data_IF_225969290976
#
_entry.id   IF_225969290976
#
_cell.length_a   1.000
_cell.length_b   1.000
_cell.length_c   1.000
_cell.angle_alpha   90.00
_cell.angle_beta   90.00
_cell.angle_gamma   90.00
#
_symmetry.space_group_name_H-M   'P 1'
#
loop_
_entity.id
_entity.type
_entity.pdbx_description
1 polymer ?
#
# COMPACT_ATOMS: atom_id res chain seq x y z
N UNK A 1 5.50 3.97 9.70
CA UNK A 1 5.28 2.78 8.92
C UNK A 1 3.71 3.44 8.09
N UNK A 2 2.57 3.81 8.33
CA UNK A 2 2.06 4.49 7.46
C UNK A 2 2.00 6.11 6.74
N UNK A 3 2.71 6.56 8.08
CA UNK A 3 2.89 7.79 7.71
C UNK A 3 4.36 8.36 7.08
N UNK A 4 4.98 7.39 7.25
CA UNK A 4 6.45 7.68 6.57
C UNK A 4 6.22 6.86 4.86
N UNK A 5 5.49 5.78 4.45
CA UNK A 5 4.85 5.97 3.06
C UNK A 5 4.82 7.08 2.67
N UNK A 6 3.42 7.71 2.94
CA UNK A 6 2.76 8.49 2.30
C UNK A 6 3.53 10.12 2.43
N UNK A 7 4.62 10.28 3.64
CA UNK A 7 6.10 11.28 3.02
C UNK A 7 6.84 10.62 1.69
N UNK A 8 6.84 10.10 2.09
CA UNK A 8 7.63 9.49 0.39
C UNK A 8 7.13 9.32 -0.85
N UNK A 9 5.92 8.90 -0.98
CA UNK A 9 5.22 8.93 -1.84
C UNK A 9 4.50 10.58 -2.51
N UNK A 10 4.43 11.69 -0.98
CA UNK A 10 3.88 12.62 -1.10
C UNK A 10 5.81 13.81 -2.10
N UNK A 11 6.72 13.45 -1.88
CA UNK A 11 8.24 14.26 -1.62
C UNK A 11 7.88 13.70 -3.21
N UNK A 12 8.10 11.82 -3.55
CA UNK A 12 7.84 11.84 -5.05
C UNK A 12 7.18 12.37 -5.98
N UNK A 13 6.23 12.43 -5.71
CA UNK A 13 4.70 13.24 -6.16
C UNK A 13 5.18 14.89 -6.24
N UNK A 14 5.67 15.46 -5.55
CA UNK A 14 6.12 16.83 -5.84
C UNK A 14 7.67 16.80 -6.43
N UNK A 15 8.38 15.81 -6.30
CA UNK A 15 9.61 16.29 -7.66
C UNK A 15 9.01 15.91 -8.67
N UNK A 16 7.52 14.63 -9.33
CA UNK A 16 7.47 14.41 -9.94
C UNK A 16 7.14 15.55 -11.05
N UNK A 17 5.53 16.46 -10.34
CA UNK A 17 4.95 18.02 -10.45
C UNK A 17 5.61 19.04 -10.78
N UNK A 18 7.48 19.23 -10.18
CA UNK A 18 8.71 20.18 -10.75
C UNK A 18 9.10 19.89 -11.87
N UNK A 19 10.05 18.56 -11.77
CA UNK A 19 10.28 18.09 -12.71
C UNK A 19 9.97 17.68 -14.38
N UNK A 20 8.38 17.13 -14.38
CA UNK A 20 7.35 16.75 -15.71
C UNK A 20 6.93 17.89 -15.44
N UNK A 21 6.42 18.72 -14.49
CA UNK A 21 4.85 19.68 -14.71
C UNK A 21 3.21 18.64 -14.92
N UNK A 22 3.30 17.61 -14.00
CA UNK A 22 2.33 16.56 -13.82
C UNK A 22 1.96 16.76 -12.55
N UNK A 23 0.48 16.76 -12.05
CA UNK A 23 0.09 16.61 -10.70
C UNK A 23 -0.16 14.90 -10.77
N UNK A 24 0.73 14.05 -9.84
CA UNK A 24 0.43 12.67 -9.79
C UNK A 24 -0.76 12.74 -9.22
N UNK A 25 -1.31 11.79 -9.28
CA UNK A 25 -2.96 11.21 -8.49
C UNK A 25 -2.78 10.90 -7.35
N UNK A 26 -3.30 11.54 -6.15
CA UNK A 26 -3.24 11.07 -4.91
C UNK A 26 -3.21 9.66 -4.81
N UNK A 27 -2.21 9.18 -3.52
CA UNK A 27 -2.09 7.74 -3.44
C UNK A 27 -2.98 7.66 -2.19
N UNK A 28 -3.15 8.12 -1.39
CA UNK A 28 -3.65 8.05 0.46
C UNK A 28 -4.96 9.00 0.12
N UNK A 29 -5.76 8.53 1.14
CA UNK A 29 -6.89 9.28 1.05
C UNK A 29 -6.65 9.03 2.61
N UNK A 30 -6.63 9.75 3.44
CA UNK A 30 -7.11 9.48 4.96
C UNK A 30 -6.81 7.97 5.51
N UNK A 31 -5.48 7.24 5.56
CA UNK A 31 -6.27 5.93 5.73
C UNK A 31 -6.41 5.44 7.36
N UNK A 32 -6.07 6.22 8.13
CA UNK A 32 -5.59 6.62 9.53
C UNK A 32 -7.53 6.58 9.96
N UNK A 33 -8.52 7.03 9.26
CA UNK A 33 -10.10 7.28 9.00
C UNK A 33 -10.69 5.96 8.47
N UNK A 34 -10.32 4.71 8.19
CA UNK A 34 -10.63 3.74 7.73
C UNK A 34 -12.11 2.98 8.72
N UNK A 35 -13.15 2.67 8.55
CA UNK A 35 -13.92 2.10 9.24
C UNK A 35 -13.64 1.07 8.98
N UNK A 36 -13.30 0.08 7.42
CA UNK A 36 -13.49 -1.46 7.36
C UNK A 36 -12.35 -1.58 6.38
N UNK A 37 -11.56 -2.53 6.62
CA UNK A 37 -10.67 -3.50 5.62
C UNK A 37 -11.09 -3.11 4.21
N UNK A 38 -11.82 -2.96 3.66
CA UNK A 38 -12.18 -2.52 1.94
C UNK A 38 -12.50 -1.36 1.99
N UNK A 39 -12.32 -0.53 3.27
CA UNK A 39 -12.49 0.86 3.21
C UNK A 39 -11.45 1.49 2.86
N UNK A 40 -10.15 0.67 3.83
CA UNK A 40 -8.97 0.98 3.80
C UNK A 40 -8.68 0.61 2.51
N UNK A 41 -8.46 -0.76 2.36
CA UNK A 41 -7.53 -1.10 0.79
C UNK A 41 -7.89 -0.62 -0.32
N UNK A 42 -9.36 -0.24 -0.79
CA UNK A 42 -9.78 0.02 -1.68
C UNK A 42 -10.09 1.46 -2.17
N UNK A 43 -10.33 2.22 -0.76
CA UNK A 43 -10.68 3.83 -0.81
C UNK A 43 -9.59 4.71 0.05
N UNK A 44 -8.91 4.30 0.17
CA UNK A 44 -7.78 5.29 1.25
C UNK A 44 -6.80 4.68 1.40
N UNK A 45 -6.20 3.85 1.23
CA UNK A 45 -4.69 3.05 0.68
C UNK A 45 -4.44 2.97 -1.06
N UNK A 46 -3.04 3.39 -1.35
CA UNK A 46 -2.81 2.71 -2.68
C UNK A 46 -3.66 2.91 -3.85
N UNK A 47 -4.12 3.85 -4.22
CA UNK A 47 -5.53 4.53 -4.76
C UNK A 47 -5.09 3.97 -6.35
N UNK A 48 -4.33 4.58 -6.56
CA UNK A 48 -3.49 4.00 -8.36
C UNK A 48 -2.89 2.48 -8.12
N UNK A 49 -3.11 1.67 -6.98
CA UNK A 49 -2.73 0.32 -7.55
C UNK A 49 -3.59 -0.35 -7.06
N UNK A 50 -4.80 0.51 -6.36
CA UNK A 50 -5.98 -0.15 -6.05
C UNK A 50 -7.02 0.13 -7.31
N UNK A 51 -6.92 0.80 -8.05
CA UNK A 51 -7.60 1.07 -9.71
C UNK A 51 -6.75 0.16 -10.86
N UNK A 52 -5.78 0.27 -10.34
CA UNK A 52 -5.14 -0.93 -11.64
C UNK A 52 -5.33 -2.56 -11.03
N UNK A 53 -5.30 -2.96 -10.01
CA UNK A 53 -5.75 -3.90 -9.74
C UNK A 53 -7.53 -4.59 -9.94
N UNK A 54 -8.14 -3.34 -9.63
CA UNK A 54 -10.02 -4.05 -9.66
C UNK A 54 -9.42 -3.89 -11.07
N UNK A 55 -9.40 -3.10 -12.23
CA UNK A 55 -9.40 -2.49 -13.93
C UNK A 55 -8.27 -4.83 -14.19
N UNK A 56 -7.37 -4.90 -13.96
CA UNK A 56 -6.47 -5.73 -14.41
C UNK A 56 -6.94 -7.11 -13.49
N UNK A 57 -7.45 -7.22 -12.56
CA UNK A 57 -7.43 -8.33 -11.65
C UNK A 57 -9.03 -8.59 -11.56
N UNK A 58 -9.36 -7.94 -10.34
CA UNK A 58 -10.69 -8.36 -10.23
C UNK A 58 -11.75 -8.13 -11.65
N UNK A 59 -12.07 -7.20 -11.74
CA UNK A 59 -13.37 -7.29 -12.81
C UNK A 59 -13.16 -8.26 -13.77
N UNK A 60 -12.09 -8.59 -14.45
CA UNK A 60 -11.74 -9.76 -15.48
C UNK A 60 -12.28 -11.09 -14.67
N UNK A 61 -11.61 -11.73 -13.52
CA UNK A 61 -11.70 -12.50 -12.67
C UNK A 61 -13.21 -12.93 -12.15
N UNK A 62 -13.58 -11.60 -12.16
CA UNK A 62 -15.36 -11.82 -11.56
C UNK A 62 -15.83 -11.98 -12.97
N UNK A 63 -15.94 -11.34 -14.13
CA UNK A 63 -16.61 -11.42 -15.16
C UNK A 63 -16.18 -12.86 -15.40
N UNK A 64 -15.28 -13.86 -15.68
CA UNK A 64 -15.11 -14.98 -15.91
C UNK A 64 -15.52 -16.06 -14.68
N UNK A 65 -15.68 -15.77 -13.26
CA UNK A 65 -16.50 -16.35 -12.14
C UNK A 65 -17.94 -15.94 -12.36
N UNK A 66 -18.74 -15.12 -12.98
CA UNK A 66 -20.20 -15.09 -13.43
C UNK A 66 -20.82 -16.27 -13.58
N UNK A 67 -20.71 -16.38 -15.49
CA UNK A 67 -21.76 -17.51 -15.75
C UNK A 67 -21.58 -19.10 -14.61
N UNK A 68 -20.31 -19.54 -14.12
CA UNK A 68 -20.16 -20.48 -13.28
C UNK A 68 -21.12 -20.95 -11.93
N UNK A 69 -20.34 -19.27 -11.02
CA UNK A 69 -20.61 -19.25 -9.58
C UNK A 69 -22.01 -18.54 -9.53
N UNK A 70 -22.35 -17.38 -10.46
CA UNK A 70 -23.03 -16.94 -10.65
C UNK A 70 -22.41 -15.16 -9.58
N UNK A 71 -23.37 -14.22 -10.57
CA UNK A 71 -22.41 -12.65 -10.07
C UNK A 71 -22.47 -12.39 -8.22
N UNK A 72 -23.13 -13.24 -7.57
CA UNK A 72 -23.36 -12.96 -6.35
C UNK A 72 -21.80 -13.96 -5.54
N UNK A 73 -21.60 -15.19 -6.08
CA UNK A 73 -20.70 -15.38 -5.23
C UNK A 73 -18.60 -15.52 -6.22
N UNK A 74 -19.29 -15.01 -7.62
CA UNK A 74 -18.00 -14.64 -8.50
C UNK A 74 -16.99 -13.63 -7.37
N UNK A 75 -17.53 -12.52 -6.80
CA UNK A 75 -16.62 -11.67 -5.89
C UNK A 75 -15.88 -12.10 -4.97
N UNK A 76 -15.87 -13.80 -4.48
CA UNK A 76 -15.17 -13.98 -3.50
C UNK A 76 -13.71 -14.43 -3.93
N UNK A 77 -13.62 -15.03 -5.23
CA UNK A 77 -12.50 -15.37 -5.86
C UNK A 77 -11.91 -14.44 -6.89
N UNK A 78 -12.57 -13.26 -6.74
CA UNK A 78 -12.22 -11.98 -7.24
C UNK A 78 -11.54 -11.45 -6.43
N UNK A 79 -12.03 -10.75 -5.16
CA UNK A 79 -11.67 -10.62 -4.46
C UNK A 79 -9.90 -11.57 -3.84
N UNK A 80 -10.15 -12.81 -4.03
CA UNK A 80 -8.60 -13.54 -3.22
C UNK A 80 -7.84 -13.40 -3.81
N UNK A 81 -8.22 -13.61 -5.51
CA UNK A 81 -6.86 -13.59 -6.60
C UNK A 81 -6.78 -12.16 -7.12
N UNK A 82 -7.03 -11.13 -6.36
CA UNK A 82 -6.53 -9.71 -6.56
C UNK A 82 -5.86 -9.52 -5.40
N UNK A 83 -6.02 -9.96 -4.10
CA UNK A 83 -5.30 -10.07 -2.46
C UNK A 83 -3.52 -10.89 -2.88
N UNK A 84 -3.85 -12.45 -4.03
CA UNK A 84 -2.66 -12.89 -4.18
C UNK A 84 -1.90 -12.48 -4.96
N UNK A 85 -2.18 -12.09 -6.25
CA UNK A 85 -1.47 -11.29 -7.08
C UNK A 85 -0.69 -10.20 -6.65
N UNK A 86 -1.38 -9.58 -5.72
CA UNK A 86 -1.00 -8.14 -4.60
C UNK A 86 0.14 -8.55 -3.70
N UNK A 87 0.42 -10.17 -3.36
CA UNK A 87 1.18 -10.38 -2.43
C UNK A 87 2.11 -10.95 -3.14
N UNK A 88 1.93 -11.70 -4.53
CA UNK A 88 2.85 -11.95 -5.13
C UNK A 88 4.05 -10.54 -5.53
N UNK A 89 3.30 -9.70 -6.32
CA UNK A 89 4.04 -8.42 -6.56
C UNK A 89 5.08 -7.84 -5.07
N UNK A 90 4.82 -8.01 -4.00
CA UNK A 90 5.61 -7.04 -2.71
C UNK A 90 6.01 -8.72 -2.50
N UNK A 91 6.29 -9.61 -2.44
CA UNK A 91 7.15 -10.60 -2.73
C UNK A 91 8.42 -9.85 -3.48
N UNK A 92 8.00 -10.21 -4.96
CA UNK A 92 9.31 -9.81 -5.58
C UNK A 92 9.71 -8.56 -5.17
N UNK A 93 9.16 -7.25 -4.60
CA UNK A 93 9.39 -6.06 -4.51
C UNK A 93 10.46 -6.32 -3.48
N UNK A 94 10.26 -6.92 -2.23
CA UNK A 94 10.74 -8.01 -1.08
C UNK A 94 11.98 -8.58 -1.75
N UNK A 95 12.07 -9.14 -2.44
CA UNK A 95 13.42 -10.07 -3.23
C UNK A 95 14.27 -8.93 -3.68
N UNK A 96 14.04 -8.27 -4.71
CA UNK A 96 14.47 -7.16 -5.30
C UNK A 96 15.32 -6.24 -3.77
N UNK A 97 14.63 -5.35 -2.99
CA UNK A 97 15.23 -4.75 -2.02
C UNK A 97 15.66 -5.06 -1.18
N UNK A 98 15.27 -6.36 -0.29
CA UNK A 98 16.52 -7.37 0.32
C UNK A 98 17.35 -8.12 -0.14
N UNK A 99 16.98 -8.18 -1.35
CA UNK A 99 18.42 -9.33 -1.75
C UNK A 99 17.97 -10.45 -1.58
N UNK A 100 17.01 -11.29 -0.39
CA UNK A 100 17.36 -12.56 -0.32
C UNK A 100 15.71 -13.25 -0.39
N UNK A 101 15.79 -14.14 -0.60
CA UNK A 101 14.71 -15.44 -1.02
C UNK A 101 13.54 -14.74 -0.13
N UNK A 102 11.86 -15.09 -0.73
CA UNK A 102 11.35 -14.44 -0.08
C UNK A 102 11.04 -15.89 0.67
N UNK A 103 10.48 -14.94 2.27
CA UNK A 103 9.93 -16.03 3.25
C UNK A 103 7.97 -16.09 3.19
N UNK A 104 7.66 -15.14 2.38
CA UNK A 104 6.41 -15.58 1.82
C UNK A 104 5.25 -15.11 2.98
N UNK A 105 6.15 -14.20 4.34
CA UNK A 105 5.41 -13.94 4.98
C UNK A 105 4.31 -12.34 4.41
N UNK A 106 4.73 -11.77 3.87
CA UNK A 106 4.29 -10.80 3.11
C UNK A 106 2.79 -11.61 2.08
N UNK A 107 3.24 -12.69 1.34
CA UNK A 107 1.91 -13.54 1.02
C UNK A 107 0.90 -14.00 2.03
N UNK A 108 1.28 -14.04 2.69
CA UNK A 108 0.33 -14.52 4.40
C UNK A 108 -0.30 -13.35 4.97
N UNK A 109 0.35 -12.32 4.76
CA UNK A 109 -0.10 -10.85 5.19
C UNK A 109 -1.78 -10.35 4.01
N UNK A 110 -1.00 -10.82 2.76
CA UNK A 110 -2.07 -10.22 1.54
C UNK A 110 -3.34 -11.08 1.88
N UNK A 111 -3.16 -12.70 2.24
CA UNK A 111 -4.07 -13.80 2.19
C UNK A 111 -4.87 -13.79 3.34
N UNK A 112 -4.28 -12.97 4.61
CA UNK A 112 -5.31 -13.21 5.54
C UNK A 112 -6.77 -11.84 5.50
N UNK A 113 -5.22 -10.67 4.96
CA UNK A 113 -6.79 -9.80 4.30
C UNK A 113 -8.06 -9.91 3.79
N UNK A 114 -7.06 -10.69 2.31
CA UNK A 114 -7.70 -10.71 1.64
C UNK A 114 -9.35 -11.65 1.80
N UNK A 115 -8.44 -12.77 2.82
CA UNK A 115 -10.14 -13.69 3.49
C UNK A 115 -10.89 -12.66 4.63
N UNK A 116 -10.11 -11.57 4.97
CA UNK A 116 -11.14 -11.09 5.96
C UNK A 116 -12.09 -9.96 5.30
N UNK A 117 -11.44 -9.38 4.19
CA UNK A 117 -12.38 -8.89 3.65
C UNK A 117 -13.57 -9.34 3.04
N UNK A 118 -12.89 -10.72 2.63
CA UNK A 118 -14.13 -11.56 1.83
C UNK A 118 -15.50 -11.69 3.00
N UNK A 119 -14.45 -12.05 4.34
CA UNK A 119 -15.63 -12.62 5.32
C UNK A 119 -16.27 -10.89 5.68
N UNK A 120 -15.91 -9.90 5.71
CA UNK A 120 -16.77 -8.59 5.44
C UNK A 120 -17.52 -7.78 5.05
N UNK A 121 -17.22 -8.88 3.88
CA UNK A 121 -18.37 -8.73 2.96
C UNK A 121 -19.29 -8.75 3.08
N UNK A 122 -19.40 -10.50 3.38
CA UNK A 122 -20.58 -11.33 3.62
C UNK A 122 -21.89 -10.47 5.45
N UNK A 123 -20.41 -10.41 6.35
CA UNK A 123 -21.05 -9.80 7.45
C UNK A 123 -21.67 -8.05 7.23
N UNK A 124 -21.28 -7.68 6.39
CA UNK A 124 -21.52 -5.87 6.12
C UNK A 124 -22.88 -6.20 4.96
N UNK A 125 -23.18 -7.03 4.25
CA UNK A 125 -24.62 -7.81 3.96
C UNK A 125 -25.73 -8.22 4.42
N UNK A 126 -25.13 -9.08 5.26
CA UNK A 126 -26.17 -9.83 6.57
C UNK A 126 -26.87 -8.27 7.50
N UNK A 127 -25.68 -7.58 7.71
CA UNK A 127 -25.77 -6.99 8.51
C UNK A 127 -26.90 -5.47 7.79
N UNK A 128 -26.52 -4.95 7.17
CA UNK A 128 -27.21 -4.35 5.98
C UNK A 128 -28.44 -4.44 5.93
N UNK A 129 -29.19 -6.18 5.69
CA UNK A 129 -30.26 -6.32 5.69
C UNK A 129 -31.06 -6.30 6.97
N UNK A 130 -30.55 -6.46 8.21
CA UNK A 130 -30.77 -6.26 9.43
C UNK A 130 -31.35 -5.06 9.95
N UNK A 131 -30.61 -3.96 9.26
CA UNK A 131 -30.30 -2.32 9.56
C UNK A 131 -29.03 -1.77 10.36
N UNK A 132 -28.40 -3.15 10.83
CA UNK A 132 -27.41 -2.73 11.97
C UNK A 132 -26.47 -2.28 11.12
N UNK A 133 -26.00 -0.55 11.47
CA UNK A 133 -24.50 -0.29 11.22
C UNK A 133 -23.14 -0.46 12.49
N UNK A 134 -22.31 -0.74 12.05
CA UNK A 134 -21.12 -0.31 12.99
C UNK A 134 -21.19 0.96 13.11
N UNK A 135 -20.57 1.62 14.54
CA UNK A 135 -20.49 2.82 14.79
C UNK A 135 -18.53 3.00 14.37
N UNK A 136 -18.73 3.69 13.45
CA UNK A 136 -16.69 4.45 13.14
C UNK A 136 -16.46 4.54 14.28
N UNK A 137 -16.47 4.67 15.32
CA UNK A 137 -15.84 5.07 15.96
C UNK A 137 -14.68 3.92 16.95
N UNK A 138 -15.85 2.98 16.81
CA UNK A 138 -15.49 1.60 17.13
C UNK A 138 -14.70 1.03 15.80
N UNK A 139 -15.30 0.63 14.79
CA UNK A 139 -14.74 0.24 13.71
C UNK A 139 -13.40 0.54 13.42
N UNK A 140 -13.19 1.87 13.45
CA UNK A 140 -11.94 2.39 13.10
C UNK A 140 -11.01 2.13 13.43
N UNK A 141 -10.77 2.29 15.17
CA UNK A 141 -9.63 1.89 15.80
C UNK A 141 -8.86 0.15 15.14
N UNK A 142 -10.44 -0.47 15.33
CA UNK A 142 -10.24 -1.69 15.29
C UNK A 142 -9.60 -2.07 13.50
N UNK A 143 -9.98 -1.42 12.88
CA UNK A 143 -9.39 -1.88 11.47
C UNK A 143 -8.25 -1.24 10.96
N UNK A 144 -7.81 0.06 11.69
CA UNK A 144 -6.44 0.80 11.52
C UNK A 144 -5.67 -0.41 12.72
N UNK A 145 -5.67 -0.81 13.86
CA UNK A 145 -5.09 -1.58 15.07
C UNK A 145 -5.24 -3.24 14.10
N UNK A 146 -5.76 -3.17 13.63
CA UNK A 146 -5.75 -4.82 12.94
C UNK A 146 -4.62 -4.76 11.55
N UNK A 147 -4.52 -4.11 10.65
CA UNK A 147 -3.74 -3.28 9.60
C UNK A 147 -2.29 -2.99 9.91
N UNK A 148 -2.27 -2.60 11.14
CA UNK A 148 -0.98 -2.13 11.82
C UNK A 148 -0.64 -3.20 12.07
N UNK A 149 -0.88 -3.79 13.18
CA UNK A 149 -0.07 -4.86 13.90
C UNK A 149 -0.20 -6.22 12.73
N UNK A 150 -0.85 -6.52 12.04
CA UNK A 150 -0.60 -7.29 10.73
C UNK A 150 0.57 -7.06 9.84
N UNK A 151 0.42 -5.22 9.28
CA UNK A 151 1.83 -4.99 9.04
C UNK A 151 3.17 -5.07 9.27
N UNK A 152 3.00 -4.72 10.97
CA UNK A 152 4.54 -5.21 11.73
C UNK A 152 4.75 -6.26 11.74
N UNK A 153 3.74 -7.25 11.60
CA UNK A 153 4.19 -8.81 12.25
C UNK A 153 4.68 -8.90 11.32
N UNK A 154 3.85 -9.09 9.89
CA UNK A 154 4.13 -10.05 8.53
C UNK A 154 5.01 -9.36 7.60
N UNK A 155 4.66 -7.96 7.46
CA UNK A 155 5.53 -6.96 6.39
C UNK A 155 6.54 -6.41 6.60
N UNK A 156 6.87 -5.90 8.03
CA UNK A 156 8.50 -5.00 8.35
C UNK A 156 9.01 -6.02 9.20
N UNK A 157 8.42 -6.95 9.97
CA UNK A 157 9.40 -8.09 10.47
C UNK A 157 10.31 -8.40 9.47
N UNK A 158 9.69 -8.95 8.18
CA UNK A 158 10.74 -9.92 7.41
C UNK A 158 11.63 -8.80 6.82
N UNK A 159 11.75 -7.20 6.37
CA UNK A 159 12.40 -6.09 6.30
C UNK A 159 13.46 -6.20 7.00
N UNK A 160 13.16 -6.14 8.40
CA UNK A 160 14.25 -5.83 9.34
C UNK A 160 14.86 -7.16 9.39
N UNK A 161 13.78 -8.45 9.30
CA UNK A 161 15.54 -9.54 9.13
C UNK A 161 16.45 -9.44 7.96
N UNK A 162 15.90 -9.23 7.04
CA UNK A 162 16.74 -8.88 5.89
C UNK A 162 17.77 -7.49 6.00
N UNK A 163 17.81 -6.66 6.79
CA UNK A 163 18.41 -5.81 6.97
C UNK A 163 18.17 -4.13 5.69
N UNK A 164 16.95 -4.45 5.64
CA UNK A 164 16.88 -3.09 4.39
C UNK A 164 16.49 -2.30 4.89
N UNK A 165 15.75 -2.09 6.12
CA UNK A 165 15.43 -0.80 7.09
C UNK A 165 16.65 0.16 7.29
N UNK A 166 18.12 -0.47 7.83
CA UNK A 166 19.47 -0.49 8.07
C UNK A 166 20.02 0.34 6.70
N UNK A 167 19.86 -0.59 5.36
CA UNK A 167 20.24 -0.10 4.17
C UNK A 167 19.41 1.41 3.55
N UNK A 168 18.34 0.99 3.94
CA UNK A 168 17.57 2.43 2.96
C UNK A 168 17.76 4.20 3.88
N UNK A 169 18.25 3.28 5.07
CA UNK A 169 18.67 4.50 6.04
C UNK A 169 20.25 5.04 5.61
N UNK A 170 20.83 4.22 5.02
CA UNK A 170 21.79 4.34 4.45
C UNK A 170 22.34 5.12 3.03
N UNK A 171 21.27 4.50 2.24
CA UNK A 171 21.26 5.11 1.01
C UNK A 171 20.26 6.60 1.30
N UNK A 172 19.42 6.45 2.15
CA UNK A 172 18.85 7.96 2.56
C UNK A 172 19.99 9.14 2.98
N UNK A 173 20.91 8.63 3.86
CA UNK A 173 21.73 9.77 4.43
C UNK A 173 23.01 9.65 3.13
N UNK A 174 23.53 8.71 2.32
CA UNK A 174 24.29 9.00 1.30
C UNK A 174 24.03 10.24 0.46
N UNK A 175 22.21 10.08 0.03
CA UNK A 175 21.88 10.85 -0.89
C UNK A 175 21.38 12.18 -0.80
N UNK A 176 20.96 12.35 0.93
CA UNK A 176 21.36 13.59 1.55
C UNK A 176 22.93 14.36 1.79
N UNK A 177 23.46 13.61 1.80
CA UNK A 177 24.61 14.43 2.17
C UNK A 177 25.77 14.12 0.31
N UNK A 178 24.99 13.80 -0.62
CA UNK A 178 25.61 14.24 -1.73
C UNK A 178 24.85 14.96 -2.16
N UNK A 179 24.03 15.69 -2.10
CA UNK A 179 22.96 17.14 -2.54
C UNK A 179 23.43 18.38 -1.85
N UNK A 180 23.73 17.60 -0.30
CA UNK A 180 24.43 19.49 0.36
C UNK A 180 25.97 19.25 -0.45
N UNK A 181 26.46 18.64 -0.67
CA UNK A 181 27.84 18.93 -1.10
C UNK A 181 27.58 19.61 -2.73
N UNK A 182 26.97 19.21 -3.54
CA UNK A 182 26.35 19.78 -4.68
C UNK A 182 26.30 21.13 -4.54
N UNK A 183 25.47 21.46 -3.46
CA UNK A 183 24.65 22.29 -2.96
C UNK A 183 25.67 23.64 -2.84
N UNK A 184 27.09 23.10 -1.66
CA UNK A 184 28.26 23.79 -1.26
C UNK A 184 28.90 23.93 -2.40
N UNK A 185 28.93 23.14 -3.23
CA UNK A 185 29.53 23.70 -4.53
C UNK A 185 29.14 24.81 -5.45
N UNK A 186 28.01 24.83 -5.88
CA UNK A 186 27.32 25.63 -6.19
C UNK A 186 27.23 26.91 -5.52
N UNK A 187 27.17 26.81 -4.83
CA UNK A 187 27.23 28.25 -4.01
C UNK A 187 28.54 28.85 -3.44
N UNK A 188 29.27 28.25 -3.49
CA UNK A 188 31.05 28.58 -3.52
C UNK A 188 31.28 29.16 -5.00
N UNK A 189 30.85 28.53 -5.84
CA UNK A 189 30.84 28.87 -7.30
C UNK A 189 29.69 30.29 -7.80
N UNK A 190 28.71 30.15 -7.40
CA UNK A 190 27.98 31.24 -7.32
C UNK A 190 28.45 32.34 -6.88
N UNK A 191 29.46 32.23 -5.83
CA UNK A 191 30.12 33.46 -5.20
C UNK A 191 31.15 34.20 -6.05
N UNK A 192 32.08 33.43 -6.33
CA UNK A 192 32.88 33.54 -7.37
C UNK A 192 32.59 34.27 -8.51
N UNK A 193 31.11 34.04 -9.08
CA UNK A 193 31.24 34.77 -10.54
C UNK A 193 30.51 36.37 -9.83
N UNK A 194 30.10 36.85 -8.65
CA UNK A 194 29.72 38.28 -8.43
C UNK A 194 30.92 39.07 -8.04
N UNK A 195 32.02 38.63 -8.12
CA UNK A 195 33.47 39.42 -7.54
C UNK A 195 34.35 39.59 -8.57
#
# INVERSE_FOLDING_TARGET
>A
MMFGTQIQFALLATLANLFIGQELEPQFNNPHLSTSLGNFWSKRWNLMMSKSLKSVIHEPTRSLFTPVLGRRWAIHPAILATYVVSGLMHELIHFYVGRIWPTWEVMWFFIIHGLCVTIEVEIKKKASKNGWKLNPIISTPLTVGFVMATGIWLCYAELIHCGADVREIEEYVALIDYVKHRLRIALISGYNHIM
#
